data_IF_123450293104
#
_entry.id   IF_123450293104
#
_cell.length_a   1.000
_cell.length_b   1.000
_cell.length_c   1.000
_cell.angle_alpha   90.00
_cell.angle_beta   90.00
_cell.angle_gamma   90.00
#
_symmetry.space_group_name_H-M   'P 1'
#
loop_
_entity.id
_entity.type
_entity.pdbx_description
1 polymer ?
#
# COMPACT_ATOMS: atom_id res chain seq x y z
N UNK A 1 3.41 5.85 -9.32
CA UNK A 1 2.05 5.25 -10.22
C UNK A 1 2.26 5.91 -12.05
N UNK A 2 2.10 7.44 -11.77
CA UNK A 2 1.85 7.65 -13.30
C UNK A 2 2.97 7.24 -14.38
N UNK A 3 3.93 6.53 -14.17
CA UNK A 3 5.44 6.31 -14.66
C UNK A 3 5.31 4.47 -15.15
N UNK A 4 4.17 4.14 -13.77
CA UNK A 4 4.05 3.03 -14.41
C UNK A 4 2.92 2.36 -15.10
N UNK A 5 1.76 2.70 -15.77
CA UNK A 5 0.96 3.48 -16.20
C UNK A 5 1.20 3.73 -17.46
N UNK A 6 1.94 4.08 -18.30
CA UNK A 6 2.27 4.22 -19.81
C UNK A 6 0.87 4.82 -20.46
N UNK A 7 -0.16 3.93 -20.57
CA UNK A 7 -1.64 4.19 -21.22
C UNK A 7 -2.16 5.49 -20.09
N UNK A 8 -2.09 5.76 -18.98
CA UNK A 8 -2.03 6.74 -18.28
C UNK A 8 -1.47 7.82 -18.29
N UNK A 9 -0.40 8.04 -19.08
CA UNK A 9 0.77 9.03 -19.55
C UNK A 9 -0.36 10.08 -20.22
N UNK A 10 -0.53 11.58 -19.10
CA UNK A 10 -1.15 12.57 -19.54
C UNK A 10 -2.50 12.69 -19.03
N UNK A 11 -3.23 11.78 -18.44
CA UNK A 11 -4.40 11.86 -17.49
C UNK A 11 -4.21 12.53 -16.47
N UNK A 12 -5.09 13.56 -15.46
CA UNK A 12 -4.93 14.32 -14.93
C UNK A 12 -4.92 13.18 -13.68
N UNK A 13 -4.27 13.48 -12.41
CA UNK A 13 -4.25 12.67 -11.40
C UNK A 13 -4.58 13.37 -9.92
N UNK A 14 -6.07 13.31 -9.69
CA UNK A 14 -6.61 14.03 -8.57
C UNK A 14 -6.34 13.07 -6.78
N UNK A 15 -5.97 13.69 -6.09
CA UNK A 15 -5.31 13.21 -4.61
C UNK A 15 -6.60 13.77 -4.07
N UNK A 16 -7.53 13.98 -3.72
CA UNK A 16 -8.69 14.27 -2.15
C UNK A 16 -8.28 13.97 -0.98
N UNK A 17 -7.54 14.94 -0.42
CA UNK A 17 -7.46 14.89 1.16
C UNK A 17 -8.14 15.10 1.88
N UNK A 18 -8.53 14.02 2.43
CA UNK A 18 -9.63 13.80 3.39
C UNK A 18 -9.40 13.66 4.63
N UNK A 19 -7.49 13.77 4.68
CA UNK A 19 -7.30 13.40 6.21
C UNK A 19 -7.43 14.18 7.14
N UNK A 20 -7.40 15.68 7.05
CA UNK A 20 -7.91 16.96 7.74
C UNK A 20 -9.44 16.75 8.49
N UNK A 21 -10.26 16.13 7.85
CA UNK A 21 -11.60 16.11 8.11
C UNK A 21 -12.00 14.71 9.09
N UNK A 22 -11.21 13.86 8.90
CA UNK A 22 -10.84 12.77 9.73
C UNK A 22 -10.50 13.07 11.24
N UNK A 23 -10.17 11.84 12.04
CA UNK A 23 -10.04 11.73 13.09
C UNK A 23 -9.03 12.78 14.46
N UNK A 24 -9.34 13.50 15.21
CA UNK A 24 -8.51 14.55 15.60
C UNK A 24 -8.11 13.40 17.11
N UNK A 25 -7.23 13.37 17.00
CA UNK A 25 -6.64 12.66 18.61
C UNK A 25 -6.30 14.16 19.76
N UNK A 26 -6.95 14.80 20.39
CA UNK A 26 -7.24 16.01 20.90
C UNK A 26 -5.84 16.02 22.43
N UNK A 27 -5.57 14.64 22.55
CA UNK A 27 -4.42 14.36 24.10
C UNK A 27 -3.88 13.84 23.15
N UNK A 28 -2.92 13.99 22.01
CA UNK A 28 -1.70 13.34 21.31
C UNK A 28 -1.43 11.99 22.25
N UNK A 29 -2.66 10.90 21.49
CA UNK A 29 -1.91 9.48 21.56
C UNK A 29 -1.84 9.28 23.51
N UNK A 30 -2.22 10.34 24.43
CA UNK A 30 -2.06 10.04 25.82
C UNK A 30 -2.84 8.99 26.25
N UNK A 31 -3.45 8.14 25.73
CA UNK A 31 -4.24 7.26 26.35
C UNK A 31 -3.65 6.02 25.76
N UNK A 32 -2.40 5.89 24.93
CA UNK A 32 -1.66 4.56 24.29
C UNK A 32 -0.97 4.19 25.92
N UNK A 33 -0.94 3.07 26.35
CA UNK A 33 -0.22 2.47 27.10
C UNK A 33 1.62 2.59 27.28
N UNK A 34 2.24 3.66 27.99
CA UNK A 34 3.62 3.54 27.96
C UNK A 34 4.21 2.63 28.62
N UNK A 35 5.43 2.24 28.39
CA UNK A 35 6.16 1.09 28.91
C UNK A 35 6.57 0.88 30.27
N UNK A 36 6.53 2.09 30.81
CA UNK A 36 6.87 2.82 32.33
C UNK A 36 5.72 2.58 33.22
N UNK A 37 4.37 2.19 33.15
CA UNK A 37 3.28 1.75 33.36
C UNK A 37 3.65 0.79 34.27
N UNK A 38 3.39 0.74 35.98
CA UNK A 38 3.05 -0.29 36.60
C UNK A 38 2.55 -1.87 36.03
N UNK A 39 3.05 -3.12 36.12
CA UNK A 39 2.25 -4.20 35.67
C UNK A 39 1.29 -5.12 36.92
N UNK A 40 0.49 -5.07 36.63
CA UNK A 40 -0.47 -6.10 36.96
C UNK A 40 -0.20 -7.16 36.57
N UNK A 41 0.84 -7.77 36.79
CA UNK A 41 1.43 -9.38 36.52
C UNK A 41 1.52 -9.60 35.00
N UNK A 42 2.29 -11.16 34.81
CA UNK A 42 2.70 -10.98 33.43
C UNK A 42 1.65 -11.96 32.45
N UNK A 43 1.35 -11.11 31.43
CA UNK A 43 0.55 -11.74 30.39
C UNK A 43 1.08 -12.41 29.46
N UNK A 44 1.10 -14.05 29.04
CA UNK A 44 1.86 -14.42 27.68
C UNK A 44 1.19 -14.64 26.96
N UNK A 45 0.04 -13.53 27.04
CA UNK A 45 -1.16 -13.66 25.05
C UNK A 45 -0.31 -12.61 24.32
N UNK A 46 1.00 -12.06 24.80
CA UNK A 46 0.97 -10.77 23.81
C UNK A 46 2.23 -11.60 22.99
N UNK A 47 2.67 -12.46 23.10
CA UNK A 47 4.21 -13.10 22.49
C UNK A 47 3.49 -14.22 21.49
N UNK A 48 2.53 -14.75 21.83
CA UNK A 48 1.88 -15.16 20.36
C UNK A 48 1.34 -14.42 19.09
N UNK A 49 0.91 -13.02 19.61
CA UNK A 49 0.32 -12.37 18.84
C UNK A 49 1.67 -11.62 17.79
N UNK A 50 2.62 -11.17 18.70
CA UNK A 50 4.20 -10.81 17.82
C UNK A 50 4.75 -11.74 17.29
N UNK A 51 4.33 -13.49 17.41
CA UNK A 51 4.91 -14.60 16.44
C UNK A 51 3.70 -14.68 15.30
N UNK A 52 2.29 -14.28 15.42
CA UNK A 52 1.54 -14.11 13.79
C UNK A 52 2.06 -13.00 13.16
N UNK A 53 2.73 -11.85 13.28
CA UNK A 53 3.06 -10.29 12.63
C UNK A 53 4.17 -10.27 12.42
N UNK A 54 5.13 -11.42 12.66
CA UNK A 54 6.63 -11.54 12.01
C UNK A 54 6.45 -11.35 10.68
N UNK A 55 7.50 -10.49 9.93
CA UNK A 55 7.61 -10.83 8.53
C UNK A 55 8.25 -11.96 7.93
N UNK A 56 8.16 -11.65 6.89
CA UNK A 56 9.22 -12.80 6.23
C UNK A 56 10.67 -13.02 6.25
N UNK A 57 10.89 -11.29 6.34
CA UNK A 57 12.24 -10.78 6.32
C UNK A 57 12.69 -10.39 7.72
N UNK A 58 12.14 -10.49 8.97
CA UNK A 58 12.47 -10.07 10.23
C UNK A 58 14.08 -10.85 10.42
N UNK A 59 14.85 -9.96 10.87
CA UNK A 59 16.52 -10.21 10.80
C UNK A 59 17.28 -10.46 9.80
N UNK A 60 16.49 -10.33 9.11
CA UNK A 60 17.62 -11.08 7.92
C UNK A 60 18.06 -10.04 7.20
N UNK A 61 19.60 -10.09 6.65
CA UNK A 61 20.33 -9.23 5.73
C UNK A 61 19.26 -8.99 4.29
N UNK A 62 19.36 -7.41 3.44
CA UNK A 62 18.28 -7.13 2.49
C UNK A 62 19.62 -8.42 1.75
N UNK A 63 20.75 -8.63 1.81
CA UNK A 63 21.93 -9.85 0.31
C UNK A 63 20.77 -10.67 0.48
N UNK A 64 20.33 -11.67 1.67
CA UNK A 64 20.11 -13.02 2.39
C UNK A 64 18.35 -12.86 1.50
N UNK A 65 17.59 -11.71 1.51
CA UNK A 65 16.32 -11.49 0.88
C UNK A 65 16.67 -11.51 -0.90
N UNK A 66 17.81 -10.69 -1.77
CA UNK A 66 17.79 -10.93 -2.80
C UNK A 66 18.59 -12.58 -2.82
N UNK A 67 19.54 -12.83 -2.42
CA UNK A 67 19.48 -14.66 -2.83
C UNK A 67 17.91 -15.43 -2.79
N UNK A 68 17.24 -15.03 -2.47
CA UNK A 68 15.68 -15.28 -2.63
C UNK A 68 15.17 -15.05 -3.85
N UNK A 69 14.90 -13.58 -3.72
CA UNK A 69 14.63 -13.02 -5.09
C UNK A 69 14.78 -12.01 -5.07
N UNK A 70 15.40 -11.16 -5.68
CA UNK A 70 16.09 -9.63 -6.25
C UNK A 70 15.26 -8.63 -5.78
N UNK A 71 14.01 -9.17 -6.60
CA UNK A 71 12.65 -7.92 -6.59
C UNK A 71 12.34 -7.97 -5.05
N UNK A 72 12.35 -8.91 -4.30
CA UNK A 72 12.01 -8.55 -2.78
C UNK A 72 13.12 -7.34 -1.98
N UNK A 73 14.15 -7.97 -2.44
CA UNK A 73 15.20 -6.81 -1.87
C UNK A 73 15.26 -5.78 -2.23
N UNK A 74 14.86 -5.52 -3.47
CA UNK A 74 14.48 -4.22 -4.01
C UNK A 74 13.16 -3.39 -3.59
N UNK A 75 12.33 -4.00 -3.17
CA UNK A 75 10.98 -3.56 -2.91
C UNK A 75 11.05 -3.33 -1.27
N UNK A 76 12.27 -3.96 -0.19
CA UNK A 76 12.53 -3.74 0.80
C UNK A 76 13.28 -2.86 1.19
N UNK A 77 14.50 -2.64 0.06
CA UNK A 77 14.78 -1.28 0.34
C UNK A 77 14.13 -0.07 0.22
N UNK A 78 13.22 0.37 -1.09
CA UNK A 78 12.22 0.78 -0.81
C UNK A 78 11.16 1.33 0.46
N UNK A 79 10.96 0.32 1.18
CA UNK A 79 9.88 0.11 1.97
C UNK A 79 10.87 0.98 3.29
N UNK A 80 12.31 0.98 3.25
CA UNK A 80 12.75 1.72 4.19
C UNK A 80 13.40 2.77 4.02
N UNK A 81 12.81 3.83 2.82
CA UNK A 81 12.60 4.96 2.43
C UNK A 81 11.31 5.37 3.12
N UNK A 82 11.86 6.86 4.41
CA UNK A 82 10.97 7.91 4.36
C UNK A 82 10.76 8.57 3.70
N UNK A 83 9.07 8.73 3.18
CA UNK A 83 8.98 9.94 2.09
C UNK A 83 8.66 11.34 2.25
N UNK A 84 8.44 11.52 3.65
CA UNK A 84 7.98 12.29 4.59
C UNK A 84 8.96 13.30 4.10
N UNK A 85 8.83 14.54 3.86
CA UNK A 85 10.01 15.93 4.17
C UNK A 85 11.41 15.54 3.31
N UNK A 86 10.41 14.73 2.14
CA UNK A 86 11.72 14.86 0.80
C UNK A 86 10.98 16.14 -0.26
N UNK A 87 12.09 16.95 -0.84
CA UNK A 87 11.96 17.22 -1.81
C UNK A 87 11.23 16.88 -2.97
N UNK A 88 10.96 17.35 -4.10
CA UNK A 88 10.22 16.85 -5.24
C UNK A 88 11.36 15.99 -6.31
N UNK A 89 12.44 17.07 -6.19
CA UNK A 89 13.89 16.18 -7.10
C UNK A 89 14.07 15.08 -6.49
N UNK A 90 14.01 14.70 -5.28
CA UNK A 90 14.47 13.55 -4.27
C UNK A 90 13.64 12.32 -4.59
N UNK A 91 12.45 12.40 -4.60
CA UNK A 91 10.96 11.37 -4.99
C UNK A 91 11.34 11.65 -6.08
N UNK A 92 11.39 12.35 -7.59
CA UNK A 92 11.56 11.80 -8.56
C UNK A 92 12.87 11.33 -8.86
N UNK A 93 13.98 11.21 -8.45
CA UNK A 93 15.40 10.48 -8.47
C UNK A 93 15.22 9.18 -8.16
N UNK A 94 14.33 8.93 -6.74
CA UNK A 94 13.99 7.43 -6.32
C UNK A 94 12.87 7.14 -7.35
N UNK A 95 11.82 7.60 -8.05
CA UNK A 95 11.46 6.89 -9.00
C UNK A 95 11.91 6.83 -10.26
N UNK A 96 12.93 7.47 -10.74
CA UNK A 96 13.82 6.97 -11.96
C UNK A 96 14.65 5.91 -11.50
N UNK A 97 15.09 6.00 -10.82
CA UNK A 97 16.11 4.54 -9.82
C UNK A 97 15.22 3.44 -9.68
N UNK A 98 13.91 3.64 -8.99
CA UNK A 98 12.96 2.67 -9.42
C UNK A 98 12.65 2.02 -10.82
N UNK A 99 12.23 2.86 -11.48
CA UNK A 99 11.95 2.43 -12.97
C UNK A 99 13.11 1.43 -13.24
N UNK A 100 14.32 1.81 -12.96
CA UNK A 100 15.77 1.56 -13.96
C UNK A 100 15.80 -0.10 -13.37
N UNK A 101 15.70 -0.20 -11.62
CA UNK A 101 15.57 -1.40 -11.03
C UNK A 101 14.38 -2.67 -11.54
N UNK A 102 13.16 -1.88 -11.32
CA UNK A 102 12.58 -2.86 -12.25
C UNK A 102 12.61 -3.27 -13.30
N UNK A 103 12.99 -2.81 -14.71
CA UNK A 103 13.56 -3.20 -15.64
C UNK A 103 14.82 -4.15 -15.52
N UNK A 104 15.61 -3.79 -14.57
CA UNK A 104 16.92 -5.04 -14.44
C UNK A 104 16.26 -5.97 -13.54
N UNK A 105 15.66 -6.22 -12.68
CA UNK A 105 14.64 -7.67 -12.42
C UNK A 105 14.22 -8.79 -13.61
N UNK A 106 13.44 -7.74 -14.27
CA UNK A 106 12.45 -8.30 -15.21
C UNK A 106 13.24 -8.56 -16.41
N UNK A 107 14.40 -8.24 -16.64
CA UNK A 107 15.66 -8.67 -17.85
C UNK A 107 16.36 -10.22 -17.30
N UNK A 108 16.57 -10.09 -15.76
CA UNK A 108 16.90 -11.50 -15.21
C UNK A 108 15.75 -12.73 -15.19
N UNK A 109 16.91 -13.74 -14.87
CA UNK A 109 16.28 -15.12 -14.33
C UNK A 109 16.19 -14.86 -13.00
N UNK A 110 15.44 -16.01 -11.75
CA UNK A 110 15.47 -15.76 -10.90
C UNK A 110 16.90 -15.68 -9.94
N UNK A 111 17.97 -16.01 -10.68
CA UNK A 111 19.16 -15.18 -9.70
C UNK A 111 20.06 -15.29 -10.85
N UNK A 112 20.70 -13.69 -10.61
CA UNK A 112 21.38 -13.40 -11.92
C UNK A 112 22.81 -13.42 -11.11
N UNK A 113 23.67 -14.02 -12.16
CA UNK A 113 24.88 -14.51 -12.08
C UNK A 113 26.25 -13.27 -11.43
N UNK A 114 25.89 -12.19 -11.18
CA UNK A 114 26.73 -11.59 -10.42
C UNK A 114 26.26 -11.17 -9.06
N UNK A 115 25.48 -11.58 -8.66
CA UNK A 115 24.56 -11.92 -7.03
C UNK A 115 25.88 -12.71 -6.19
N UNK A 116 25.80 -13.32 -6.97
CA UNK A 116 26.68 -14.63 -6.41
C UNK A 116 28.28 -13.97 -5.72
N UNK A 117 28.76 -12.67 -6.38
CA UNK A 117 29.76 -11.53 -5.89
C UNK A 117 29.50 -11.21 -5.00
N UNK A 118 28.92 -10.80 -4.35
CA UNK A 118 28.23 -9.68 -3.31
C UNK A 118 28.47 -10.50 -2.25
N UNK A 119 29.12 -9.50 -0.97
CA UNK A 119 29.52 -9.66 0.13
C UNK A 119 28.75 -9.37 1.21
N UNK A 120 27.83 -8.28 0.86
CA UNK A 120 26.85 -7.65 1.93
C UNK A 120 26.30 -6.88 1.23
N UNK A 121 25.58 -6.35 2.23
CA UNK A 121 23.90 -4.95 1.43
C UNK A 121 24.40 -4.12 1.17
N UNK A 122 25.76 -3.38 1.28
CA UNK A 122 25.93 -1.92 1.10
C UNK A 122 26.60 -2.36 -0.34
N UNK A 123 27.54 -3.09 -0.49
CA UNK A 123 27.71 -3.69 -1.93
C UNK A 123 26.98 -4.47 -3.06
N UNK A 124 25.46 -4.76 -2.38
CA UNK A 124 24.84 -5.13 -3.09
C UNK A 124 23.69 -3.56 -3.33
N UNK A 125 23.82 -2.59 -2.77
CA UNK A 125 22.86 -1.33 -3.11
C UNK A 125 23.77 -0.74 -3.84
N UNK A 126 25.16 -0.67 -3.99
CA UNK A 126 26.19 -0.37 -4.48
C UNK A 126 26.09 -0.85 -5.81
N UNK A 127 25.63 -2.57 -6.31
CA UNK A 127 25.82 -2.86 -7.22
C UNK A 127 24.41 -2.76 -8.09
N UNK A 128 23.19 -2.67 -7.21
CA UNK A 128 22.10 -1.80 -7.92
C UNK A 128 21.70 -0.86 -8.36
N UNK A 129 22.56 0.33 -7.65
CA UNK A 129 22.69 1.64 -8.43
C UNK A 129 23.61 1.43 -9.27
N UNK A 130 24.95 0.97 -9.65
CA UNK A 130 25.72 0.88 -11.24
C UNK A 130 24.98 0.46 -11.77
N UNK A 131 24.24 -0.99 -11.88
CA UNK A 131 23.68 -1.59 -12.32
C UNK A 131 22.60 -1.15 -13.61
N UNK A 132 21.90 -0.01 -12.66
CA UNK A 132 20.74 0.70 -13.14
C UNK A 132 21.22 2.14 -13.72
N UNK A 133 22.55 2.89 -13.87
CA UNK A 133 23.48 3.58 -14.57
C UNK A 133 23.78 3.15 -15.89
N UNK A 134 24.68 1.78 -15.64
CA UNK A 134 25.10 1.03 -16.83
C UNK A 134 24.24 -0.43 -17.62
N UNK A 135 23.04 0.20 -17.85
CA UNK A 135 22.63 -1.22 -18.49
C UNK A 135 23.14 -1.58 -19.43
N UNK A 136 24.18 -2.93 -19.28
CA UNK A 136 24.83 -3.53 -20.84
C UNK A 136 23.87 -3.75 -21.60
N UNK A 137 24.39 -3.29 -22.98
CA UNK A 137 23.65 -3.06 -24.43
C UNK A 137 23.22 -4.12 -24.37
N UNK A 138 21.68 -4.41 -25.13
CA UNK A 138 21.39 -4.91 -25.72
C UNK A 138 20.47 -4.15 -26.40
N UNK A 139 20.93 -4.77 -28.09
CA UNK A 139 20.83 -3.64 -29.20
C UNK A 139 19.30 -3.69 -29.27
N UNK A 140 19.69 -2.34 -29.71
CA UNK A 140 18.22 -1.57 -30.60
C UNK A 140 17.64 -0.11 -29.98
N UNK A 141 17.88 0.10 -28.69
CA UNK A 141 17.18 1.12 -28.39
C UNK A 141 17.84 2.57 -28.08
N UNK A 142 18.38 3.69 -28.58
CA UNK A 142 18.77 4.66 -28.09
C UNK A 142 17.86 5.51 -27.00
N UNK A 143 18.36 5.24 -25.59
CA UNK A 143 17.66 5.79 -24.72
C UNK A 143 19.06 6.73 -24.35
N UNK A 144 18.85 8.57 -24.98
CA UNK A 144 19.25 9.22 -24.64
C UNK A 144 18.95 9.70 -23.27
N UNK A 145 19.79 9.75 -22.48
CA UNK A 145 20.00 10.38 -21.40
C UNK A 145 19.32 9.52 -19.83
N UNK A 146 19.44 8.57 -19.98
CA UNK A 146 18.82 8.22 -18.33
C UNK A 146 20.09 7.75 -17.43
N UNK A 147 21.15 7.68 -17.73
CA UNK A 147 22.52 7.29 -16.97
C UNK A 147 22.58 8.24 -16.22
N UNK A 148 22.50 9.66 -16.55
CA UNK A 148 22.92 10.90 -16.33
C UNK A 148 22.11 11.34 -14.98
N UNK A 149 20.75 10.77 -15.20
CA UNK A 149 19.66 11.43 -14.32
C UNK A 149 19.48 10.67 -12.95
N UNK A 150 20.28 9.44 -13.00
CA UNK A 150 20.12 8.76 -11.46
C UNK A 150 20.89 9.25 -10.27
N UNK A 151 20.18 10.16 -9.60
CA UNK A 151 21.20 10.68 -8.87
C UNK A 151 21.78 10.23 -7.80
N UNK A 152 22.85 10.62 -7.57
CA UNK A 152 23.69 10.01 -6.26
C UNK A 152 22.79 10.20 -4.59
N UNK A 153 21.52 10.92 -4.60
CA UNK A 153 20.78 11.49 -3.99
C UNK A 153 19.97 10.14 -3.20
N UNK A 154 19.45 9.60 -4.17
CA UNK A 154 18.56 8.55 -4.72
C UNK A 154 19.64 7.28 -3.57
N UNK A 155 20.63 7.06 -4.22
CA UNK A 155 21.70 6.01 -3.79
C UNK A 155 21.48 6.23 -2.13
N UNK A 156 22.22 7.37 -1.82
CA UNK A 156 22.26 8.18 -0.78
C UNK A 156 21.02 7.80 -0.02
N UNK A 157 20.04 8.56 -0.39
CA UNK A 157 18.40 8.05 0.28
C UNK A 157 17.93 6.03 0.69
N UNK A 158 18.70 5.33 -0.35
CA UNK A 158 18.36 4.23 -0.33
C UNK A 158 19.24 3.75 0.89
N UNK A 159 20.83 3.85 1.25
CA UNK A 159 21.66 3.41 2.52
C UNK A 159 20.92 3.95 3.66
N UNK A 160 20.79 5.60 3.48
CA UNK A 160 19.73 5.68 4.80
C UNK A 160 18.79 4.57 4.72
N UNK A 161 17.79 3.93 4.41
CA UNK A 161 16.88 3.88 4.55
C UNK A 161 17.65 2.14 5.21
N UNK A 162 18.84 1.94 4.38
CA UNK A 162 19.33 0.31 4.79
C UNK A 162 19.68 0.66 6.30
N UNK A 163 20.36 1.80 6.80
CA UNK A 163 20.89 2.14 7.81
C UNK A 163 20.03 1.87 8.87
N UNK A 164 18.51 2.35 8.97
CA UNK A 164 17.58 2.39 9.59
C UNK A 164 16.73 1.16 9.80
N UNK A 165 17.39 0.29 8.83
CA UNK A 165 16.86 -1.11 8.78
C UNK A 165 17.17 -2.19 9.69
N UNK A 166 18.87 -2.04 9.63
CA UNK A 166 20.03 -2.69 10.15
C UNK A 166 19.47 -2.54 11.68
N UNK A 167 19.10 -1.37 12.24
CA UNK A 167 19.08 -1.01 13.55
C UNK A 167 18.06 -1.35 13.80
N UNK A 168 17.05 -1.56 13.64
CA UNK A 168 15.02 -2.01 14.00
C UNK A 168 15.74 -3.33 13.97
N UNK A 169 16.09 -4.63 12.81
CA UNK A 169 15.78 -5.76 12.99
C UNK A 169 16.92 -6.91 13.77
N UNK A 170 18.26 -6.26 13.74
CA UNK A 170 19.26 -7.14 14.35
C UNK A 170 18.88 -6.56 16.01
N UNK A 171 18.41 -7.69 16.60
CA UNK A 171 18.79 -8.22 17.96
C UNK A 171 17.63 -8.01 18.98
N UNK A 172 16.36 -7.93 18.41
CA UNK A 172 15.30 -7.18 20.33
C UNK A 172 14.79 -8.92 20.45
N UNK A 173 15.24 -9.20 21.60
CA UNK A 173 14.32 -9.95 22.62
C UNK A 173 12.71 -9.67 22.00
N UNK A 174 11.92 -11.38 21.99
CA UNK A 174 10.75 -11.49 21.39
C UNK A 174 9.83 -10.20 22.58
N UNK A 175 9.98 -10.05 23.53
CA UNK A 175 9.48 -9.74 24.52
C UNK A 175 9.31 -8.14 24.32
N UNK A 176 10.33 -7.54 23.92
CA UNK A 176 10.48 -5.66 23.21
C UNK A 176 10.05 -6.02 22.12
N UNK A 177 10.06 -7.24 21.34
CA UNK A 177 9.60 -7.19 19.68
C UNK A 177 7.68 -6.97 20.06
N UNK A 178 7.37 -7.46 20.45
CA UNK A 178 5.91 -6.88 20.74
C UNK A 178 5.58 -6.01 21.53
N UNK A 179 6.28 -5.34 22.36
CA UNK A 179 5.81 -4.09 23.22
C UNK A 179 6.56 -3.09 21.55
N UNK A 180 7.52 -3.08 21.02
CA UNK A 180 7.59 -2.03 19.64
C UNK A 180 6.38 -2.25 18.45
N UNK A 181 6.29 -3.11 18.06
CA UNK A 181 5.09 -3.73 17.76
C UNK A 181 3.69 -2.90 18.37
N UNK A 182 3.75 -3.00 19.11
CA UNK A 182 2.74 -2.33 19.65
C UNK A 182 2.67 -0.77 19.75
N UNK A 183 3.50 -0.40 20.26
CA UNK A 183 3.97 0.99 20.14
C UNK A 183 3.33 1.63 18.71
N UNK A 184 4.20 0.85 17.71
CA UNK A 184 4.16 1.19 16.12
C UNK A 184 2.88 0.92 15.70
N UNK A 185 2.50 0.18 16.40
CA UNK A 185 1.01 -0.41 15.56
C UNK A 185 -0.74 0.49 16.26
N UNK A 186 -0.15 0.61 17.75
CA UNK A 186 -1.49 1.64 18.36
C UNK A 186 -1.52 2.98 18.01
N UNK A 187 -0.63 3.21 17.35
CA UNK A 187 -1.11 4.86 17.20
C UNK A 187 -1.99 4.74 15.76
N UNK A 188 -1.18 4.20 14.60
CA UNK A 188 -1.91 3.97 13.52
C UNK A 188 -3.18 3.12 13.94
N UNK A 189 -3.33 1.97 14.03
CA UNK A 189 -4.56 1.48 14.61
C UNK A 189 -6.08 2.82 15.12
N UNK A 190 -5.18 3.59 16.44
CA UNK A 190 -6.16 4.01 16.98
C UNK A 190 -6.62 5.47 16.03
N UNK A 191 -5.79 5.29 15.45
CA UNK A 191 -6.65 6.88 14.11
C UNK A 191 -7.50 6.29 13.33
N UNK A 192 -7.18 4.75 12.69
CA UNK A 192 -7.93 3.94 11.87
C UNK A 192 -9.42 4.22 12.24
N UNK A 193 -9.30 3.59 13.54
CA UNK A 193 -10.72 3.75 14.22
C UNK A 193 -11.42 4.93 14.53
N UNK A 194 -10.56 5.98 14.81
CA UNK A 194 -10.97 7.14 14.78
C UNK A 194 -11.63 7.35 13.34
N UNK A 195 -10.96 7.23 12.39
CA UNK A 195 -11.33 7.78 11.19
C UNK A 195 -12.40 6.99 10.85
N UNK A 196 -12.64 6.01 11.20
CA UNK A 196 -13.77 4.74 10.98
C UNK A 196 -15.23 5.91 11.73
N UNK A 197 -15.14 5.80 13.06
CA UNK A 197 -15.75 6.18 13.62
C UNK A 197 -16.36 7.84 13.30
N UNK A 198 -15.73 8.72 12.94
CA UNK A 198 -15.60 9.68 12.46
C UNK A 198 -16.70 9.85 11.48
N UNK A 199 -15.78 9.13 10.62
CA UNK A 199 -16.52 8.97 8.94
C UNK A 199 -18.13 8.36 9.12
N UNK A 200 -18.15 7.26 9.68
CA UNK A 200 -20.37 6.97 10.12
C UNK A 200 -20.48 7.94 11.12
N UNK A 201 -20.21 8.96 11.60
CA UNK A 201 -21.25 9.75 12.63
C UNK A 201 -20.92 10.80 11.83
N UNK A 202 -20.45 11.10 10.50
CA UNK A 202 -20.18 12.75 10.08
C UNK A 202 -20.69 12.47 8.54
N UNK A 203 -20.82 11.35 8.04
CA UNK A 203 -21.18 11.10 6.43
C UNK A 203 -22.30 11.68 6.06
N UNK A 204 -23.51 12.05 7.10
CA UNK A 204 -24.45 12.61 6.46
C UNK A 204 -25.67 11.59 5.76
N UNK A 205 -26.39 12.28 4.83
CA UNK A 205 -27.74 11.63 4.26
C UNK A 205 -27.25 11.78 2.81
N UNK A 206 -28.00 11.01 1.75
CA UNK A 206 -28.05 11.26 0.57
C UNK A 206 -28.59 12.83 0.08
N UNK A 207 -29.18 13.83 0.81
CA UNK A 207 -29.74 14.81 0.48
C UNK A 207 -28.88 16.21 1.41
N UNK A 208 -28.30 15.35 2.16
CA UNK A 208 -26.71 16.42 2.99
C UNK A 208 -25.85 15.69 3.51
N UNK A 209 -25.08 15.45 2.45
CA UNK A 209 -23.89 14.49 2.49
C UNK A 209 -22.73 15.00 3.42
N UNK A 210 -22.09 14.86 4.34
CA UNK A 210 -21.11 15.19 4.96
C UNK A 210 -19.96 15.60 4.24
N UNK A 211 -18.93 16.30 4.93
CA UNK A 211 -17.96 16.55 4.28
C UNK A 211 -16.78 16.14 3.42
N UNK A 212 -16.82 14.56 3.96
CA UNK A 212 -15.80 13.91 3.58
C UNK A 212 -16.50 13.08 2.01
N UNK A 213 -17.71 13.47 2.43
CA UNK A 213 -18.55 12.64 1.39
C UNK A 213 -18.43 13.35 -0.05
N UNK A 214 -18.74 14.60 0.29
CA UNK A 214 -18.54 16.23 -0.64
C UNK A 214 -17.29 16.02 -1.22
N UNK A 215 -16.25 16.04 -0.87
CA UNK A 215 -14.77 16.34 -0.62
C UNK A 215 -14.53 14.92 -2.49
N UNK A 216 -14.73 13.66 -1.94
CA UNK A 216 -14.36 12.47 -2.32
C UNK A 216 -15.20 12.68 -3.77
N UNK A 217 -16.69 12.90 -4.02
CA UNK A 217 -17.90 12.69 -4.54
C UNK A 217 -16.93 14.28 -5.91
N UNK A 218 -17.06 15.48 -5.56
CA UNK A 218 -16.29 16.04 -6.19
C UNK A 218 -15.26 15.99 -7.25
N UNK A 219 -14.07 15.38 -6.23
CA UNK A 219 -12.90 14.87 -7.10
C UNK A 219 -13.39 13.76 -7.93
N UNK A 220 -14.55 12.58 -7.84
CA UNK A 220 -14.69 11.96 -8.42
C UNK A 220 -15.39 12.72 -9.44
N UNK A 221 -16.44 13.60 -9.76
CA UNK A 221 -17.09 14.22 -10.47
C UNK A 221 -16.01 15.02 -11.37
N UNK A 222 -15.13 15.49 -10.70
CA UNK A 222 -13.66 16.22 -11.83
C UNK A 222 -13.16 15.68 -12.53
N UNK A 223 -12.75 14.26 -11.73
CA UNK A 223 -12.18 13.05 -12.90
C UNK A 223 -12.92 12.65 -13.99
N UNK A 224 -14.36 12.30 -13.75
CA UNK A 224 -15.16 11.58 -14.90
C UNK A 224 -15.39 12.52 -16.31
N UNK A 225 -15.37 13.91 -16.05
CA UNK A 225 -14.98 14.79 -17.22
C UNK A 225 -13.82 14.49 -18.65
N UNK A 226 -12.69 13.82 -17.32
CA UNK A 226 -11.52 13.98 -18.49
C UNK A 226 -11.43 12.51 -19.27
N UNK A 227 -12.64 11.26 -19.00
CA UNK A 227 -12.30 10.32 -19.71
C UNK A 227 -12.49 8.73 -18.98
N UNK A 228 -12.28 8.14 -18.89
CA UNK A 228 -12.27 6.55 -18.37
C UNK A 228 -11.34 7.02 -16.78
N UNK A 229 -12.49 6.65 -15.99
CA UNK A 229 -12.25 6.97 -14.63
C UNK A 229 -11.76 5.26 -13.81
N UNK A 230 -10.56 5.54 -12.91
CA UNK A 230 -9.95 4.65 -12.48
C UNK A 230 -9.57 5.30 -10.83
N UNK A 231 -10.21 4.26 -10.41
CA UNK A 231 -9.91 5.20 -8.99
C UNK A 231 -9.08 3.79 -8.32
N UNK A 232 -7.94 4.47 -7.07
CA UNK A 232 -7.11 3.38 -6.39
C UNK A 232 -7.55 3.73 -5.07
N UNK A 233 -7.81 3.14 -4.48
CA UNK A 233 -8.48 3.54 -2.97
C UNK A 233 -7.93 3.13 -1.72
N UNK A 234 -7.17 2.95 -0.81
CA UNK A 234 -6.10 2.83 0.16
C UNK A 234 -7.02 2.65 1.43
N UNK A 235 -7.05 1.75 2.13
CA UNK A 235 -7.43 1.63 3.25
C UNK A 235 -8.75 1.75 3.78
N UNK A 236 -9.27 2.99 4.43
CA UNK A 236 -10.07 3.63 4.78
C UNK A 236 -10.99 4.26 3.50
N UNK A 237 -9.90 4.88 2.69
CA UNK A 237 -10.11 5.09 1.66
C UNK A 237 -11.52 4.53 0.71
N UNK A 238 -11.39 2.93 0.64
CA UNK A 238 -11.83 2.26 -0.11
C UNK A 238 -13.55 1.87 0.70
N UNK A 239 -13.76 2.49 1.48
CA UNK A 239 -14.79 2.38 2.31
C UNK A 239 -15.57 3.32 2.29
N UNK A 240 -15.19 4.67 1.55
CA UNK A 240 -15.82 5.67 1.65
C UNK A 240 -15.54 5.71 0.28
N UNK A 241 -15.04 5.30 -0.94
CA UNK A 241 -15.20 5.02 -2.02
C UNK A 241 -16.52 4.41 -2.80
N UNK A 242 -16.99 3.24 -1.74
CA UNK A 242 -17.52 2.17 -1.93
C UNK A 242 -19.10 2.34 -1.34
N UNK A 243 -18.95 3.24 0.20
CA UNK A 243 -20.04 4.13 0.26
C UNK A 243 -20.40 5.11 -0.55
N UNK A 244 -19.67 5.70 -1.06
CA UNK A 244 -20.59 7.04 -1.97
C UNK A 244 -20.95 6.05 -2.98
N UNK A 245 -19.97 5.26 -4.28
CA UNK A 245 -21.07 4.78 -5.09
C UNK A 245 -22.10 3.80 -5.24
N UNK A 246 -22.36 3.25 -3.99
CA UNK A 246 -23.55 2.05 -3.66
C UNK A 246 -24.58 3.00 -2.89
N UNK A 247 -24.33 4.07 -2.35
CA UNK A 247 -25.58 5.15 -1.49
C UNK A 247 -25.91 6.52 -2.22
N UNK A 248 -24.65 7.50 -1.82
CA UNK A 248 -24.84 8.63 -1.87
C UNK A 248 -24.54 8.87 -3.23
N UNK A 249 -23.83 8.69 -4.25
CA UNK A 249 -23.13 8.70 -5.67
C UNK A 249 -23.59 7.85 -6.58
N UNK A 250 -24.51 6.63 -7.52
CA UNK A 250 -24.80 5.55 -7.46
C UNK A 250 -24.79 5.66 -8.69
N UNK A 251 -24.75 7.65 -9.34
CA UNK A 251 -24.97 8.00 -10.80
C UNK A 251 -23.68 7.88 -11.41
N UNK A 252 -22.66 8.15 -10.28
CA UNK A 252 -21.20 7.68 -10.84
C UNK A 252 -21.16 6.96 -11.32
N UNK A 253 -19.90 6.79 -12.61
CA UNK A 253 -19.64 5.44 -13.20
C UNK A 253 -17.82 5.30 -13.11
N UNK A 254 -17.35 4.28 -12.28
CA UNK A 254 -15.79 4.08 -12.62
C UNK A 254 -15.76 2.43 -13.28
N UNK A 255 -15.07 3.39 -14.22
CA UNK A 255 -14.42 1.95 -15.11
C UNK A 255 -13.75 1.06 -14.39
N UNK A 256 -12.74 0.93 -13.39
CA UNK A 256 -11.95 0.06 -12.59
C UNK A 256 -11.96 0.81 -10.93
N UNK A 257 -12.58 0.13 -10.29
CA UNK A 257 -12.25 0.33 -8.75
C UNK A 257 -11.03 -0.77 -8.09
N UNK A 258 -10.07 -0.12 -7.79
CA UNK A 258 -9.24 -0.91 -7.01
C UNK A 258 -9.50 -0.35 -5.57
N UNK A 259 -9.23 -1.28 -4.57
CA UNK A 259 -8.84 -1.52 -2.90
C UNK A 259 -7.66 -1.69 -2.60
N UNK A 260 -7.42 -1.36 -1.59
CA UNK A 260 -5.87 -1.90 -1.81
C UNK A 260 -5.92 -1.77 0.24
N UNK A 261 -5.55 -2.52 0.57
CA UNK A 261 -5.59 -2.79 2.19
C UNK A 261 -6.20 -2.09 2.88
N UNK A 262 -8.23 -2.60 2.21
CA UNK A 262 -9.20 -2.08 2.78
C UNK A 262 -9.85 -2.55 3.59
N UNK A 263 -10.81 -2.09 4.23
CA UNK A 263 -11.89 -2.91 4.83
C UNK A 263 -13.29 -2.72 4.43
N UNK A 264 -13.07 -3.08 3.21
CA UNK A 264 -14.62 -2.90 2.33
C UNK A 264 -15.32 -4.64 2.75
N UNK A 265 -14.35 -5.41 3.04
CA UNK A 265 -15.74 -6.78 3.18
C UNK A 265 -16.04 -6.32 4.46
N UNK A 266 -15.10 -6.21 5.80
CA UNK A 266 -15.17 -6.30 6.55
C UNK A 266 -16.26 -5.45 7.28
N UNK A 267 -16.80 -3.72 6.71
CA UNK A 267 -17.94 -3.06 6.60
C UNK A 267 -19.32 -3.21 6.21
N UNK A 268 -18.85 -4.69 5.05
CA UNK A 268 -20.07 -4.95 4.97
C UNK A 268 -20.87 -6.33 5.92
N UNK A 269 -19.81 -7.26 6.07
CA UNK A 269 -19.82 -7.84 7.21
C UNK A 269 -20.36 -7.45 8.41
N UNK A 270 -20.02 -5.89 8.53
CA UNK A 270 -20.70 -5.53 9.91
C UNK A 270 -21.40 -4.46 9.41
N UNK A 271 -22.30 -4.83 8.17
CA UNK A 271 -23.34 -3.79 7.82
C UNK A 271 -23.15 -2.31 8.36
N UNK A 272 -22.30 -1.78 7.70
CA UNK A 272 -21.83 -0.59 8.12
C UNK A 272 -22.23 0.91 7.30
N UNK A 273 -22.06 -0.19 5.62
CA UNK A 273 -22.66 0.80 4.67
C UNK A 273 -24.23 1.12 4.55
N UNK A 274 -24.30 2.24 4.18
CA UNK A 274 -25.52 2.53 3.94
C UNK A 274 -26.39 2.18 3.14
N UNK A 275 -25.70 1.19 2.49
CA UNK A 275 -26.55 0.24 0.64
C UNK A 275 -26.47 -0.77 1.60
N UNK A 276 -26.10 -1.13 3.22
CA UNK A 276 -25.55 -2.78 3.47
C UNK A 276 -27.62 -3.19 3.65
N UNK A 277 -27.58 -4.37 3.05
CA UNK A 277 -29.13 -4.50 3.19
C UNK A 277 -28.91 -6.04 4.18
N UNK A 278 -29.61 -5.51 5.75
CA UNK A 278 -29.20 -6.74 6.70
C UNK A 278 -29.93 -8.36 6.71
N UNK A 279 -30.81 -8.32 5.00
CA UNK A 279 -31.22 -9.96 4.74
C UNK A 279 -30.45 -10.34 4.44
N UNK A 280 -29.30 -9.94 3.91
CA UNK A 280 -28.09 -10.78 3.32
C UNK A 280 -26.98 -11.29 4.66
N UNK A 281 -26.35 -12.31 4.38
CA UNK A 281 -26.64 -13.76 3.08
C UNK A 281 -27.63 -14.19 3.47
N UNK A 282 -28.27 -14.83 1.99
CA UNK A 282 -29.21 -15.75 2.16
C UNK A 282 -29.43 -16.46 1.47
N UNK A 283 -29.62 -18.40 0.93
CA UNK A 283 -29.40 -18.97 0.41
C UNK A 283 -29.54 -18.43 -1.40
N UNK A 284 -30.36 -17.92 -1.85
CA UNK A 284 -30.47 -17.35 -3.24
C UNK A 284 -29.46 -16.28 -3.27
N UNK A 285 -29.50 -15.68 -2.43
CA UNK A 285 -28.13 -14.45 -2.91
C UNK A 285 -27.36 -14.49 -1.81
N UNK A 286 -26.44 -15.38 -1.94
CA UNK A 286 -25.26 -15.67 -1.02
C UNK A 286 -23.95 -14.45 -0.91
N UNK A 287 -23.89 -13.42 -1.87
CA UNK A 287 -23.03 -12.33 -1.60
C UNK A 287 -23.67 -10.96 -2.03
N UNK A 288 -23.31 -10.15 -1.59
CA UNK A 288 -23.67 -9.06 -2.00
C UNK A 288 -23.72 -8.46 -3.38
N UNK A 289 -24.38 -8.35 -4.77
CA UNK A 289 -24.96 -7.88 -5.65
C UNK A 289 -23.86 -7.05 -6.20
N UNK A 290 -23.15 -7.53 -7.72
CA UNK A 290 -22.09 -6.21 -7.91
C UNK A 290 -23.18 -4.96 -8.70
N UNK A 291 -21.91 -3.76 -7.99
CA UNK A 291 -22.34 -2.50 -8.49
C UNK A 291 -22.42 -2.43 -9.94
N UNK A 292 -23.94 -2.12 -10.47
CA UNK A 292 -23.99 -1.61 -11.94
C UNK A 292 -22.61 -0.56 -12.47
N UNK A 293 -22.38 0.26 -11.43
CA UNK A 293 -21.85 1.47 -12.17
C UNK A 293 -20.10 1.22 -12.11
N UNK A 294 -19.97 0.06 -11.43
CA UNK A 294 -18.28 -0.41 -10.93
C UNK A 294 -18.07 -1.16 -12.23
N UNK A 295 -17.12 -0.71 -13.02
CA UNK A 295 -17.06 -2.04 -14.08
C UNK A 295 -16.22 -2.72 -13.72
N UNK A 296 -14.70 -3.05 -13.52
CA UNK A 296 -13.69 -3.92 -12.81
C UNK A 296 -13.93 -3.27 -11.58
N UNK A 297 -13.82 -4.39 -10.71
CA UNK A 297 -13.51 -3.93 -9.01
C UNK A 297 -12.30 -5.33 -8.72
N UNK A 298 -10.81 -4.42 -8.59
CA UNK A 298 -10.26 -5.47 -8.04
C UNK A 298 -9.51 -5.04 -6.74
N UNK A 299 -9.65 -6.04 -5.59
CA UNK A 299 -9.24 -6.18 -4.27
C UNK A 299 -7.60 -6.27 -3.99
N UNK A 300 -6.89 -5.66 -3.32
CA UNK A 300 -5.40 -5.80 -3.33
C UNK A 300 -5.01 -6.50 -1.90
N UNK A 301 -4.38 -7.58 -1.54
CA UNK A 301 -5.02 -8.03 -0.11
C UNK A 301 -2.89 -8.01 0.33
N UNK A 302 -2.35 -7.98 1.10
CA UNK A 302 -1.00 -8.60 1.96
C UNK A 302 -1.91 -9.20 2.72
N UNK A 303 -1.26 -10.93 2.75
CA UNK A 303 -1.39 -11.49 3.77
C UNK A 303 -0.89 -11.34 5.43
N UNK A 304 -0.22 -10.35 5.29
CA UNK A 304 0.47 -9.78 6.43
C UNK A 304 -0.23 -8.13 7.09
N UNK A 305 -1.31 -7.67 6.26
CA UNK A 305 -1.45 -6.35 6.42
C UNK A 305 -2.93 -6.93 7.32
N UNK A 306 -2.78 -6.60 9.06
CA UNK A 306 -3.93 -6.83 9.29
C UNK A 306 -5.02 -5.79 9.28
N UNK A 307 -5.24 -4.96 8.65
CA UNK A 307 -6.17 -4.16 8.39
C UNK A 307 -6.38 -4.58 7.00
N UNK A 308 -6.26 -5.19 6.10
CA UNK A 308 -6.37 -5.64 4.88
C UNK A 308 -7.71 -6.79 5.01
N UNK A 309 -8.73 -6.81 4.46
CA UNK A 309 -10.10 -7.76 3.83
C UNK A 309 -10.35 -7.89 2.47
N UNK A 310 -10.61 -9.43 2.70
CA UNK A 310 -11.08 -9.78 1.59
C UNK A 310 -12.36 -9.67 1.27
N UNK A 311 -13.28 -9.27 0.15
CA UNK A 311 -13.71 -8.79 -0.97
C UNK A 311 -14.42 -10.21 -2.05
N UNK A 312 -13.89 -10.60 -2.41
CA UNK A 312 -14.70 -11.64 -3.06
C UNK A 312 -15.39 -12.67 -2.40
N UNK A 313 -15.50 -13.04 -0.85
CA UNK A 313 -16.21 -14.23 -0.68
C UNK A 313 -17.71 -13.30 -0.11
N UNK A 314 -17.78 -12.12 -0.05
CA UNK A 314 -18.47 -11.08 0.13
C UNK A 314 -19.43 -10.34 -0.84
N UNK A 315 -18.73 -9.95 -1.59
CA UNK A 315 -19.43 -9.39 -3.28
C UNK A 315 -19.20 -10.03 -4.51
N UNK A 316 -20.30 -9.77 -5.19
CA UNK A 316 -19.95 -10.97 -6.11
C UNK A 316 -19.36 -9.41 -7.26
N UNK A 317 -18.28 -10.27 -8.26
CA UNK A 317 -17.89 -9.65 -9.22
C UNK A 317 -16.64 -8.75 -9.14
N UNK A 318 -16.19 -9.02 -7.80
CA UNK A 318 -14.81 -8.63 -6.91
C UNK A 318 -13.91 -9.62 -7.97
N UNK A 319 -12.28 -9.07 -8.05
CA UNK A 319 -11.31 -10.19 -8.31
C UNK A 319 -9.94 -9.74 -7.19
N UNK A 320 -9.68 -10.85 -6.17
CA UNK A 320 -9.07 -10.93 -5.26
C UNK A 320 -7.52 -10.93 -5.96
N UNK A 321 -6.69 -10.03 -5.46
CA UNK A 321 -5.44 -10.04 -5.47
C UNK A 321 -4.90 -10.21 -4.57
N UNK A 322 -3.45 -11.41 -3.72
CA UNK A 322 -2.73 -11.49 -2.75
C UNK A 322 -1.57 -10.56 -3.21
N UNK A 323 -0.65 -9.66 -2.44
CA UNK A 323 0.25 -9.04 -3.01
C UNK A 323 0.75 -8.65 -1.60
N UNK A 324 1.82 -10.39 -1.47
CA UNK A 324 3.21 -10.14 0.27
C UNK A 324 3.97 -8.94 -0.21
N UNK A 325 3.63 -8.18 0.47
CA UNK A 325 4.79 -6.80 0.38
C UNK A 325 6.18 -7.47 1.24
N UNK A 326 5.80 -8.96 1.87
CA UNK A 326 6.97 -8.98 3.07
C UNK A 326 7.67 -7.78 3.77
N UNK A 327 6.68 -6.61 4.38
CA UNK A 327 7.21 -5.82 4.89
C UNK A 327 6.75 -5.82 6.40
N UNK A 328 7.41 -5.83 7.80
CA UNK A 328 6.21 -5.36 8.82
C UNK A 328 5.22 -4.51 9.06
N UNK A 329 5.05 -3.42 7.77
CA UNK A 329 4.32 -2.00 7.86
C UNK A 329 3.52 -2.58 6.85
N UNK A 330 3.61 -4.13 6.27
CA UNK A 330 2.29 -4.14 5.09
C UNK A 330 1.15 -3.06 4.72
N UNK A 331 0.68 -2.74 6.09
CA UNK A 331 -0.30 -1.53 5.36
C UNK A 331 -0.18 -0.47 4.63
N UNK A 332 1.32 0.04 4.57
CA UNK A 332 1.60 1.43 4.21
C UNK A 332 3.14 1.11 3.58
N UNK A 333 3.01 0.11 2.92
CA UNK A 333 4.09 -0.62 2.34
C UNK A 333 3.86 -0.58 0.53
N UNK A 334 2.64 -0.67 0.36
CA UNK A 334 1.96 -1.09 -0.79
C UNK A 334 2.27 -0.06 -2.32
N UNK A 335 2.19 0.99 -1.93
CA UNK A 335 2.53 2.27 -3.03
C UNK A 335 4.21 2.55 -2.70
N UNK A 336 4.99 2.15 -2.09
CA UNK A 336 6.31 2.40 -2.10
C UNK A 336 7.05 1.52 -2.29
N UNK A 337 6.70 0.16 -2.90
CA UNK A 337 6.94 -0.90 -3.69
C UNK A 337 6.67 -0.69 -5.17
N UNK A 338 8.09 -0.14 -5.92
CA UNK A 338 7.89 -0.51 -7.35
C UNK A 338 7.57 -1.48 -7.96
N UNK A 339 7.47 -2.67 -7.63
CA UNK A 339 6.75 -4.10 -8.29
C UNK A 339 5.60 -3.80 -7.98
N UNK A 340 4.80 -3.44 -6.91
CA UNK A 340 3.21 -3.33 -6.67
C UNK A 340 2.72 -2.43 -7.80
N UNK A 341 3.12 -1.53 -8.17
CA UNK A 341 2.64 -0.49 -9.39
C UNK A 341 2.79 -1.25 -10.98
N UNK A 342 4.13 -2.19 -10.94
CA UNK A 342 3.83 -2.74 -12.54
C UNK A 342 2.87 -3.87 -12.37
N UNK A 343 3.08 -4.91 -11.35
CA UNK A 343 1.64 -5.42 -11.21
C UNK A 343 0.64 -5.08 -11.11
N UNK A 344 -0.06 -4.15 -10.65
CA UNK A 344 -1.12 -3.56 -10.39
C UNK A 344 -1.79 -3.07 -12.09
N UNK A 345 -0.44 -2.46 -12.60
CA UNK A 345 -0.94 -2.03 -14.06
C UNK A 345 -1.14 -3.19 -15.08
N UNK A 346 -0.11 -4.26 -15.06
CA UNK A 346 -0.53 -5.40 -16.01
C UNK A 346 -2.01 -6.26 -15.24
N UNK A 347 -2.40 -6.28 -13.87
CA UNK A 347 -3.68 -6.88 -13.98
C UNK A 347 -5.08 -5.49 -14.34
N UNK A 348 -4.68 -4.23 -14.42
CA UNK A 348 -5.38 -3.13 -15.20
C UNK A 348 -5.69 -3.90 -16.63
N UNK A 349 -5.03 -3.68 -16.75
CA UNK A 349 -4.85 -4.19 -18.43
C UNK A 349 -5.70 -5.95 -18.75
N UNK A 350 -4.77 -6.53 -18.18
CA UNK A 350 -5.91 -7.92 -18.21
C UNK A 350 -7.39 -7.81 -18.09
N UNK A 351 -7.75 -7.13 -16.74
CA UNK A 351 -9.18 -6.71 -16.43
C UNK A 351 -10.00 -6.19 -17.61
N UNK A 352 -9.50 -5.58 -18.68
CA UNK A 352 -10.06 -4.79 -19.39
C UNK A 352 -10.00 -5.31 -20.93
N UNK A 353 -9.27 -6.23 -20.98
CA UNK A 353 -8.99 -6.76 -22.12
C UNK A 353 -10.29 -8.07 -22.39
#
# INVERSE_FOLDING_TARGET
MARAFPELNGLPISNPMWGDLGARLRWQHASLPIARQERLGADESLTDLANLVGSAHEGRAVLDVAHDDVRDAVDLLYTCVDPRDRSRQEIDDLADLAVALVDLCDRGKAAPPWLAAIGDDDALLDTFYRLARDPSPSEGTERLGAGDRIGRQAHRLLADGLSRYRRHTLGLPARTAAAALRRLTAKPLSLLIGDIMCYLDTRGTREQPGDIVRLVSAALDDAHEDGPLVVVAHSMGGNIVYDILSHFRPDIRVDALVTVGSQVGLFEELALFRSSDTRLPNPQTPRVPKLPNIGTWINVVDPADILAYRTDAVFEGTVEYAYPSNEPWAHSAYFRQPHFHQRLAARLNEARA
#
